data_IF_378792851541
#
_entry.id   IF_378792851541
#
_cell.length_a   1.000
_cell.length_b   1.000
_cell.length_c   1.000
_cell.angle_alpha   90.00
_cell.angle_beta   90.00
_cell.angle_gamma   90.00
#
_symmetry.space_group_name_H-M   'P 1'
#
loop_
_entity.id
_entity.type
_entity.pdbx_description
1 polymer ?
#
# COMPACT_ATOMS: atom_id res chain seq x y z
N UNK A 1 12.45 12.68 32.34
CA UNK A 1 13.49 11.46 31.79
C UNK A 1 12.40 10.71 31.19
N UNK A 2 13.09 10.13 30.26
CA UNK A 2 12.10 9.26 28.92
C UNK A 2 12.21 8.11 29.76
N UNK A 3 10.71 7.76 29.51
CA UNK A 3 9.85 6.29 30.23
C UNK A 3 10.79 5.17 29.06
N UNK A 4 10.60 3.83 29.98
CA UNK A 4 10.62 2.44 29.20
C UNK A 4 9.91 2.43 28.01
N UNK A 5 8.34 2.52 28.17
CA UNK A 5 7.91 2.64 27.00
C UNK A 5 7.86 3.76 25.56
N UNK A 6 8.19 5.08 25.62
CA UNK A 6 9.08 5.62 24.59
C UNK A 6 10.01 5.41 24.05
N UNK A 7 10.87 4.15 24.55
CA UNK A 7 12.37 3.46 24.05
C UNK A 7 11.91 2.74 23.30
N UNK A 8 10.43 2.19 23.25
CA UNK A 8 10.08 0.50 22.76
C UNK A 8 9.29 1.15 21.93
N UNK A 9 8.41 2.21 21.82
CA UNK A 9 7.91 3.22 20.88
C UNK A 9 8.47 3.16 19.96
N UNK A 10 10.01 3.58 20.28
CA UNK A 10 10.77 4.39 19.23
C UNK A 10 11.41 3.10 18.81
N UNK A 11 11.94 1.87 19.12
CA UNK A 11 12.13 0.50 18.14
C UNK A 11 11.10 0.40 17.30
N UNK A 12 9.71 0.34 17.42
CA UNK A 12 8.83 0.07 16.92
C UNK A 12 8.85 1.00 15.41
N UNK A 13 8.69 1.92 15.80
CA UNK A 13 9.10 3.03 15.02
C UNK A 13 9.44 2.52 14.03
N UNK A 14 11.14 3.01 14.42
CA UNK A 14 12.51 2.17 13.40
C UNK A 14 12.02 1.56 12.84
N UNK A 15 11.65 0.14 13.25
CA UNK A 15 11.87 -1.34 12.65
C UNK A 15 10.14 -1.39 11.90
N UNK A 16 9.50 -0.47 11.91
CA UNK A 16 8.04 -0.50 11.02
C UNK A 16 8.64 0.53 9.61
N UNK A 17 9.41 1.58 10.23
CA UNK A 17 9.84 2.47 8.65
C UNK A 17 11.19 1.52 7.77
N UNK A 18 11.44 0.85 8.52
CA UNK A 18 12.68 -0.12 7.38
C UNK A 18 11.89 -1.06 6.94
N UNK A 19 10.64 -1.96 7.50
CA UNK A 19 9.97 -2.43 6.81
C UNK A 19 8.98 -2.03 6.03
N UNK A 20 8.53 -0.81 5.97
CA UNK A 20 7.85 -0.13 4.88
C UNK A 20 9.02 0.01 3.24
N UNK A 21 9.93 0.53 3.91
CA UNK A 21 10.74 0.86 2.91
C UNK A 21 11.21 -0.54 2.37
N UNK A 22 11.79 -1.25 2.71
CA UNK A 22 12.04 -3.11 1.95
C UNK A 22 11.08 -3.11 1.44
N UNK A 23 10.04 -3.17 1.29
CA UNK A 23 8.56 -3.65 1.00
C UNK A 23 8.35 -2.64 -0.41
N UNK A 24 8.91 -1.51 -0.29
CA UNK A 24 8.29 -0.58 -0.80
C UNK A 24 9.59 -0.16 -2.70
N UNK A 25 10.73 -1.22 -2.41
CA UNK A 25 11.57 -1.30 -3.41
C UNK A 25 11.33 -2.43 -4.11
N UNK A 26 10.24 -3.19 -3.76
CA UNK A 26 10.31 -4.34 -4.02
C UNK A 26 8.59 -4.21 -5.31
N UNK A 27 7.96 -3.28 -5.13
CA UNK A 27 6.99 -2.96 -5.93
C UNK A 27 7.10 -2.16 -7.18
N UNK A 28 7.21 -2.85 -8.45
CA UNK A 28 6.97 -2.79 -9.89
C UNK A 28 6.21 -1.71 -10.15
N UNK A 29 4.55 -2.12 -10.04
CA UNK A 29 3.48 -1.06 -10.41
C UNK A 29 2.97 -0.88 -9.35
N UNK A 30 2.69 -0.03 -8.90
CA UNK A 30 2.48 0.47 -7.62
C UNK A 30 0.15 1.08 -7.73
N UNK A 31 -0.21 0.91 -6.56
CA UNK A 31 -1.53 1.05 -7.14
C UNK A 31 -1.89 2.77 -6.91
N UNK A 32 -2.90 3.19 -7.77
CA UNK A 32 -2.92 4.28 -7.25
C UNK A 32 -4.05 4.42 -6.18
N UNK A 33 -3.48 5.31 -5.03
CA UNK A 33 -4.30 5.60 -4.12
C UNK A 33 -5.10 6.76 -3.83
N UNK A 34 -6.12 6.28 -2.82
CA UNK A 34 -7.42 7.40 -2.97
C UNK A 34 -6.80 8.94 -2.20
N UNK A 35 -7.28 9.98 -3.12
CA UNK A 35 -6.62 11.60 -2.57
C UNK A 35 -7.34 11.71 -1.75
N UNK A 36 -8.07 11.16 -0.60
CA UNK A 36 -8.51 11.64 0.71
C UNK A 36 -7.61 11.13 1.65
N UNK A 37 -6.50 10.44 1.49
CA UNK A 37 -5.25 9.80 2.65
C UNK A 37 -4.39 10.82 2.04
N UNK A 38 -4.49 11.49 1.18
CA UNK A 38 -3.68 12.75 1.48
C UNK A 38 -3.79 13.85 2.31
N UNK A 39 -4.72 13.84 2.35
CA UNK A 39 -5.45 14.93 2.91
C UNK A 39 -5.85 14.66 4.47
N UNK A 40 -5.95 14.21 4.73
CA UNK A 40 -6.51 12.83 6.41
C UNK A 40 -5.45 12.78 7.61
N UNK A 41 -4.58 12.25 6.63
CA UNK A 41 -3.48 12.02 7.20
C UNK A 41 -2.54 12.81 7.54
N UNK A 42 -2.10 14.07 7.00
CA UNK A 42 -1.36 15.31 7.55
C UNK A 42 -2.71 15.98 8.30
N UNK A 43 -3.90 16.08 7.99
CA UNK A 43 -4.66 16.81 9.13
C UNK A 43 -4.30 15.97 10.82
N UNK A 44 -4.15 14.65 10.36
CA UNK A 44 -4.57 13.82 11.87
C UNK A 44 -3.03 14.58 12.41
N UNK A 45 -1.69 14.30 11.48
CA UNK A 45 -0.65 14.56 11.81
C UNK A 45 -0.57 16.35 12.72
N UNK A 46 -0.93 17.28 12.02
CA UNK A 46 -0.87 18.27 13.19
C UNK A 46 -2.06 18.09 13.90
N UNK A 47 -2.80 17.68 14.14
CA UNK A 47 -3.70 17.61 15.04
C UNK A 47 -3.23 16.93 16.41
N UNK A 48 -2.23 15.66 16.29
CA UNK A 48 -1.43 15.15 17.30
C UNK A 48 -0.76 16.55 17.82
N UNK A 49 0.42 16.92 16.91
CA UNK A 49 1.20 17.45 17.25
C UNK A 49 1.05 18.94 17.85
N UNK A 50 -0.85 19.36 17.41
CA UNK A 50 -0.91 20.70 18.23
C UNK A 50 -1.30 20.33 19.30
N UNK A 51 -2.05 19.30 19.62
CA UNK A 51 -2.35 18.49 21.04
C UNK A 51 -1.20 18.77 21.77
N UNK A 52 -0.54 18.03 21.60
CA UNK A 52 1.24 17.71 22.57
C UNK A 52 1.46 19.35 22.51
N UNK A 53 1.65 19.84 21.91
CA UNK A 53 2.08 21.27 22.18
C UNK A 53 1.32 22.16 23.15
N UNK A 54 -0.08 22.18 22.80
CA UNK A 54 -1.08 22.68 23.60
C UNK A 54 -0.95 22.13 25.46
N UNK A 55 -0.65 21.48 25.81
CA UNK A 55 -0.65 20.59 27.12
C UNK A 55 0.63 20.73 27.96
N UNK A 56 1.69 21.82 27.56
CA UNK A 56 3.01 21.79 28.06
C UNK A 56 3.87 21.03 28.33
N UNK A 57 3.95 20.18 27.56
CA UNK A 57 4.47 18.50 27.41
C UNK A 57 5.91 18.48 28.09
N UNK A 58 6.07 17.70 29.28
CA UNK A 58 7.30 17.21 29.07
C UNK A 58 8.33 16.67 27.73
N UNK A 59 9.30 16.42 28.24
CA UNK A 59 10.25 15.68 27.15
C UNK A 59 9.77 14.74 26.45
N UNK A 60 9.47 13.50 27.54
CA UNK A 60 8.81 12.67 27.20
C UNK A 60 7.69 12.37 26.51
N UNK A 61 6.75 13.21 27.26
CA UNK A 61 5.20 13.21 26.54
C UNK A 61 5.30 14.14 24.80
N UNK A 62 6.77 14.67 24.67
CA UNK A 62 7.05 15.53 22.98
C UNK A 62 7.40 14.39 22.39
N UNK A 63 8.39 13.52 23.19
CA UNK A 63 8.63 12.53 22.61
C UNK A 63 7.86 11.31 21.79
N UNK A 64 6.53 11.07 22.65
CA UNK A 64 5.60 10.15 22.68
C UNK A 64 4.32 10.85 21.22
N UNK A 65 4.47 11.90 21.50
CA UNK A 65 3.64 12.89 20.21
C UNK A 65 4.18 13.02 19.15
N UNK A 66 5.54 13.25 19.30
CA UNK A 66 6.50 13.05 17.73
C UNK A 66 6.10 11.51 17.08
N UNK A 67 6.38 10.73 17.83
CA UNK A 67 6.37 9.27 17.38
C UNK A 67 5.00 8.88 16.97
N UNK A 68 4.17 9.48 17.70
CA UNK A 68 2.55 9.10 17.24
C UNK A 68 2.56 9.71 16.10
N UNK A 69 2.54 10.79 16.07
CA UNK A 69 2.49 11.86 14.20
C UNK A 69 3.85 10.39 13.26
N UNK A 70 4.87 10.25 13.64
CA UNK A 70 5.71 9.04 12.78
C UNK A 70 4.64 8.24 12.31
N UNK A 71 3.94 7.79 13.47
CA UNK A 71 3.10 6.11 13.17
C UNK A 71 2.06 6.53 11.75
N UNK A 72 1.06 8.04 12.10
CA UNK A 72 0.49 8.68 11.27
C UNK A 72 0.83 8.67 9.74
N UNK A 73 2.24 9.37 9.78
CA UNK A 73 2.44 9.71 8.66
C UNK A 73 3.16 8.28 7.85
N UNK A 74 4.00 7.09 8.74
CA UNK A 74 3.77 5.76 7.97
C UNK A 74 2.86 5.18 7.14
N UNK A 75 1.23 5.63 7.35
CA UNK A 75 0.65 5.32 6.49
C UNK A 75 0.73 6.01 5.19
N UNK A 76 1.17 7.14 4.66
CA UNK A 76 1.17 7.78 3.49
C UNK A 76 2.54 6.79 2.95
N UNK A 77 3.42 6.20 2.87
CA UNK A 77 4.14 5.02 2.90
C UNK A 77 3.58 3.61 2.51
N UNK A 78 2.59 3.37 2.78
CA UNK A 78 2.34 2.11 2.84
C UNK A 78 1.98 2.38 1.37
N UNK A 79 2.68 1.23 0.53
CA UNK A 79 2.81 0.74 -0.75
C UNK A 79 2.14 -0.40 -0.86
N UNK A 80 1.12 -0.49 -1.79
CA UNK A 80 0.58 -2.00 -2.34
C UNK A 80 0.83 -1.58 -4.06
N UNK A 81 1.17 -3.29 -4.98
CA UNK A 81 1.24 -3.13 -5.67
C UNK A 81 0.97 -4.46 -6.55
N UNK A 82 2.27 -4.54 -7.57
CA UNK A 82 2.98 -5.57 -8.06
C UNK A 82 4.15 -5.83 -8.10
N UNK A 83 4.71 -6.89 -7.88
CA UNK A 83 5.83 -7.43 -7.10
C UNK A 83 6.27 -8.39 -8.64
N UNK A 84 7.86 -9.13 -8.77
CA UNK A 84 8.29 -9.79 -9.75
C UNK A 84 7.04 -11.35 -9.25
N UNK A 85 7.15 -11.26 -7.91
CA UNK A 85 6.90 -12.81 -7.29
C UNK A 85 5.40 -12.91 -7.14
N UNK A 86 3.80 -11.30 -7.31
CA UNK A 86 3.33 -11.43 -6.87
C UNK A 86 2.44 -9.93 -6.49
N UNK A 87 1.19 -9.90 -5.72
CA UNK A 87 0.30 -8.64 -5.65
C UNK A 87 0.95 -8.16 -4.14
N UNK A 88 1.02 -7.67 -3.75
CA UNK A 88 1.65 -6.69 -2.17
C UNK A 88 0.04 -6.26 -2.32
N UNK A 89 -0.89 -6.76 -1.03
CA UNK A 89 -2.03 -5.96 -1.16
C UNK A 89 -2.45 -5.34 0.03
N UNK A 90 -1.26 -5.67 0.96
CA UNK A 90 -0.71 -4.97 2.31
C UNK A 90 0.61 -4.38 2.37
N UNK A 91 0.95 -3.44 2.70
CA UNK A 91 2.63 -3.18 3.28
C UNK A 91 3.24 -3.70 4.22
N UNK A 92 2.44 -4.31 4.76
CA UNK A 92 2.77 -5.44 6.09
C UNK A 92 3.10 -6.94 5.62
N UNK A 93 2.32 -7.22 4.67
CA UNK A 93 2.75 -9.02 4.36
C UNK A 93 3.60 -8.44 3.12
N UNK A 94 4.83 -8.92 2.68
CA UNK A 94 5.94 -8.83 2.25
C UNK A 94 5.37 -9.92 1.32
N UNK A 95 5.25 -10.93 1.61
CA UNK A 95 4.78 -12.40 0.64
C UNK A 95 4.16 -11.66 -0.33
N UNK A 96 3.13 -10.95 0.17
CA UNK A 96 1.04 -10.81 -0.90
C UNK A 96 1.03 -11.88 -1.49
N UNK A 97 0.03 -12.06 -2.19
CA UNK A 97 -0.46 -13.39 -2.99
C UNK A 97 -0.06 -13.51 -3.86
N UNK A 98 0.89 -14.93 -4.14
CA UNK A 98 2.17 -14.89 -4.99
C UNK A 98 1.12 -15.44 -6.53
N UNK A 99 1.72 -15.13 -7.70
CA UNK A 99 1.10 -15.54 -9.00
C UNK A 99 1.01 -16.95 -9.43
N UNK A 100 1.46 -17.65 -9.02
CA UNK A 100 1.62 -19.43 -8.64
C UNK A 100 -0.24 -19.57 -7.76
N UNK A 101 -0.72 -18.92 -7.14
CA UNK A 101 -1.71 -18.97 -6.41
C UNK A 101 -3.06 -18.06 -7.21
N UNK A 102 -2.85 -17.45 -8.33
CA UNK A 102 -4.26 -16.65 -9.37
C UNK A 102 -4.18 -17.65 -10.15
N UNK A 103 -5.75 -17.97 -10.35
CA UNK A 103 -6.21 -18.70 -11.10
C UNK A 103 -6.90 -17.95 -12.64
N UNK A 104 -7.40 -15.87 -11.75
CA UNK A 104 -7.99 -15.62 -12.90
C UNK A 104 -7.50 -13.72 -12.65
N UNK A 105 -7.02 -13.11 -13.27
CA UNK A 105 -7.00 -11.50 -13.51
C UNK A 105 -8.02 -11.33 -14.55
N UNK A 106 -9.16 -10.16 -13.58
CA UNK A 106 -9.66 -9.11 -14.46
C UNK A 106 -9.26 -7.94 -14.73
N UNK A 107 -8.87 -7.85 -15.74
CA UNK A 107 -8.52 -6.09 -16.19
C UNK A 107 -9.57 -5.28 -16.80
N UNK A 108 -9.93 -3.93 -16.55
CA UNK A 108 -10.71 -3.05 -16.54
C UNK A 108 -10.75 -1.74 -16.64
N UNK A 109 -10.23 -1.41 -18.19
CA UNK A 109 -10.20 -0.07 -18.30
C UNK A 109 -11.44 0.62 -18.95
N UNK A 110 -11.26 2.14 -17.76
CA UNK A 110 -12.72 2.39 -18.19
C UNK A 110 -12.59 3.38 -19.83
N UNK A 111 -13.25 3.94 -20.61
CA UNK A 111 -12.91 5.11 -21.64
C UNK A 111 -12.48 6.10 -21.21
N UNK A 112 -11.36 6.31 -21.82
CA UNK A 112 -10.93 7.74 -21.40
C UNK A 112 -10.45 7.46 -20.69
N UNK A 113 -9.99 6.83 -19.81
CA UNK A 113 -9.53 6.71 -18.57
C UNK A 113 -7.89 5.89 -18.82
N UNK A 114 -6.66 6.67 -17.76
CA UNK A 114 -5.22 5.96 -17.81
C UNK A 114 -5.75 5.20 -16.75
N UNK A 115 -6.50 4.78 -15.71
CA UNK A 115 -6.24 3.81 -14.66
C UNK A 115 -6.69 2.77 -15.27
N UNK A 116 -6.05 1.43 -14.97
CA UNK A 116 -6.61 0.03 -14.97
C UNK A 116 -6.73 -0.02 -13.82
N UNK A 117 -7.77 -1.21 -13.59
CA UNK A 117 -8.82 -1.39 -12.69
C UNK A 117 -8.65 -3.12 -12.81
N UNK A 118 -7.99 -3.83 -11.72
CA UNK A 118 -7.61 -5.37 -11.59
C UNK A 118 -8.35 -5.98 -10.54
N UNK A 119 -9.11 -7.14 -10.85
CA UNK A 119 -9.15 -7.70 -9.82
C UNK A 119 -8.43 -9.57 -9.93
N UNK A 120 -8.22 -9.60 -9.50
CA UNK A 120 -7.62 -11.23 -8.88
C UNK A 120 -8.94 -12.53 -8.38
N UNK A 121 -8.36 -13.44 -8.63
CA UNK A 121 -9.34 -14.81 -8.28
C UNK A 121 -8.30 -15.97 -7.71
N UNK A 122 -8.48 -16.11 -6.33
CA UNK A 122 -7.61 -17.35 -5.80
C UNK A 122 -8.36 -17.99 -5.25
N UNK A 123 -8.38 -19.28 -5.84
CA UNK A 123 -8.66 -20.17 -5.17
C UNK A 123 -10.93 -20.12 -5.31
N UNK A 124 -11.32 -19.37 -6.08
CA UNK A 124 -12.74 -19.20 -6.40
C UNK A 124 -12.87 -17.85 -5.33
N UNK A 125 -12.09 -17.36 -4.54
CA UNK A 125 -12.42 -16.31 -3.81
C UNK A 125 -11.62 -15.23 -4.91
N UNK A 126 -12.68 -13.54 -5.04
CA UNK A 126 -12.45 -12.45 -5.37
C UNK A 126 -11.52 -11.92 -4.64
N UNK A 127 -10.34 -11.47 -4.90
CA UNK A 127 -9.57 -10.25 -3.96
C UNK A 127 -9.83 -8.91 -4.09
N UNK A 128 -9.60 -8.19 -3.35
CA UNK A 128 -9.48 -6.55 -3.79
C UNK A 128 -9.41 -6.13 -4.79
N UNK A 129 -10.36 -5.32 -5.52
CA UNK A 129 -9.84 -4.43 -6.54
C UNK A 129 -8.94 -3.38 -6.65
N UNK A 130 -8.05 -3.56 -7.35
CA UNK A 130 -6.47 -2.52 -7.24
C UNK A 130 -6.39 -1.66 -8.67
N UNK A 131 -6.22 -0.49 -8.75
CA UNK A 131 -5.99 0.42 -9.81
C UNK A 131 -4.64 0.63 -9.75
N UNK A 132 -3.94 0.62 -11.16
CA UNK A 132 -3.36 1.43 -11.60
C UNK A 132 -2.97 1.99 -12.65
N UNK A 133 -1.53 2.92 -12.65
CA UNK A 133 -1.63 3.61 -13.82
C UNK A 133 -0.38 3.36 -15.05
N UNK A 134 -0.45 2.73 -14.80
CA UNK A 134 0.45 1.22 -16.25
C UNK A 134 -1.11 1.47 -16.91
N UNK A 135 -0.66 1.61 -18.07
CA UNK A 135 -1.40 0.80 -19.63
C UNK A 135 -1.61 -0.62 -19.21
N UNK A 136 -2.85 -1.09 -19.98
CA UNK A 136 -3.25 -2.42 -20.29
C UNK A 136 -1.92 -3.13 -21.30
N UNK A 137 -1.13 -2.53 -21.88
CA UNK A 137 0.21 -2.85 -23.47
C UNK A 137 1.08 -3.37 -22.24
N UNK A 138 0.98 -2.52 -20.98
CA UNK A 138 2.33 -2.86 -19.88
C UNK A 138 2.02 -3.89 -19.15
N UNK A 139 1.10 -3.91 -18.39
CA UNK A 139 0.39 -5.06 -17.69
C UNK A 139 0.07 -6.06 -17.97
N UNK A 140 -0.43 -6.29 -19.18
CA UNK A 140 -1.18 -7.53 -19.41
C UNK A 140 0.26 -8.67 -20.30
N UNK A 141 1.26 -8.15 -20.92
CA UNK A 141 2.38 -8.92 -20.95
C UNK A 141 3.28 -9.43 -19.93
N UNK A 142 3.04 -8.04 -18.72
CA UNK A 142 4.08 -8.49 -17.33
C UNK A 142 3.23 -9.40 -16.53
N UNK A 143 2.01 -9.71 -16.76
CA UNK A 143 1.24 -10.70 -15.83
C UNK A 143 1.13 -12.09 -16.48
N UNK A 144 1.17 -12.03 -18.02
CA UNK A 144 1.13 -13.13 -18.83
C UNK A 144 2.29 -13.90 -18.78
N UNK A 145 3.58 -13.53 -18.41
CA UNK A 145 4.79 -14.27 -18.36
C UNK A 145 5.12 -15.00 -17.16
N UNK A 146 4.20 -14.55 -15.54
CA UNK A 146 4.30 -14.68 -14.42
C UNK A 146 3.31 -15.58 -13.68
N UNK A 147 2.58 -15.64 -14.67
CA UNK A 147 0.91 -16.48 -14.03
C UNK A 147 0.77 -17.67 -14.75
N UNK A 148 0.62 -18.36 -13.99
CA UNK A 148 -0.14 -19.82 -13.81
C UNK A 148 -0.46 -20.13 -15.94
N UNK A 149 -0.08 -21.05 -16.75
CA UNK A 149 -0.61 -21.61 -17.78
C UNK A 149 -2.16 -21.55 -17.80
N UNK A 150 -2.65 -21.95 -16.87
CA UNK A 150 -3.86 -22.49 -16.11
C UNK A 150 -4.43 -21.08 -15.65
N UNK A 151 -4.07 -19.99 -15.66
CA UNK A 151 -4.52 -18.66 -15.31
C UNK A 151 -5.15 -17.83 -16.71
N UNK A 152 -6.30 -17.61 -16.27
CA UNK A 152 -7.30 -16.26 -17.01
C UNK A 152 -6.91 -15.18 -17.42
N UNK A 153 -6.58 -14.50 -18.20
CA UNK A 153 -6.72 -12.95 -17.92
C UNK A 153 -7.53 -12.29 -18.99
N UNK A 154 -8.46 -11.93 -18.19
CA UNK A 154 -9.47 -11.33 -18.90
C UNK A 154 -9.71 -9.96 -19.08
N UNK A 155 -9.98 -9.16 -20.16
CA UNK A 155 -9.72 -7.83 -20.50
C UNK A 155 -11.04 -7.07 -21.00
N UNK A 156 -11.56 -6.21 -19.72
CA UNK A 156 -12.65 -5.71 -20.35
C UNK A 156 -12.30 -4.18 -20.48
N UNK A 157 -12.54 -3.58 -21.98
CA UNK A 157 -13.08 -2.63 -22.09
C UNK A 157 -14.58 -1.91 -22.79
N UNK A 158 -14.48 -0.82 -22.21
CA UNK A 158 -15.76 -0.47 -22.59
C UNK A 158 -15.75 -0.20 -24.10
N UNK A 159 -17.07 -0.63 -24.70
CA UNK A 159 -17.17 -0.84 -25.70
C UNK A 159 -17.48 0.96 -26.80
N UNK A 160 -17.01 1.19 -27.47
CA UNK A 160 -17.06 2.64 -28.53
C UNK A 160 -18.90 2.84 -28.51
#
# INVERSE_FOLDING_TARGET
MVTFFTVLLFLFVVVMFLFLWLVRKEIIYRTVRNRWVYLVIPFLVVLVIWYTLISQPTADELAKGILSAMIFISFLLDSRGITEEGLVLNSFDKKGVPFSEINKIVLYQPKGSKIVKMNFFRNGWRGPMQKFSASLEELVPFLSQRLNDEAEIDIMIDPE
#
